data_IF_503083063939
#
_entry.id   IF_503083063939
#
_cell.length_a   1.000
_cell.length_b   1.000
_cell.length_c   1.000
_cell.angle_alpha   90.00
_cell.angle_beta   90.00
_cell.angle_gamma   90.00
#
_symmetry.space_group_name_H-M   'P 1'
#
loop_
_entity.id
_entity.type
_entity.pdbx_description
1 polymer ?
#
# COMPACT_ATOMS: atom_id res chain seq x y z
N UNK A 1 -7.30 -6.30 -21.75
CA UNK A 1 -6.45 -6.86 -21.13
C UNK A 1 -6.87 -8.14 -20.30
N UNK A 2 -6.11 -9.35 -20.84
CA UNK A 2 -6.42 -10.58 -19.92
C UNK A 2 -6.50 -10.52 -18.14
N UNK A 3 -6.70 -10.86 -17.75
CA UNK A 3 -6.67 -11.31 -15.89
C UNK A 3 -5.32 -12.07 -15.72
N UNK A 4 -4.93 -13.13 -16.67
CA UNK A 4 -4.31 -13.93 -16.38
C UNK A 4 -2.77 -13.04 -16.64
N UNK A 5 -2.75 -12.59 -17.83
CA UNK A 5 -1.64 -11.66 -17.98
C UNK A 5 -1.02 -10.80 -16.58
N UNK A 6 -2.05 -10.18 -15.76
CA UNK A 6 -2.00 -8.75 -15.01
C UNK A 6 -1.45 -10.03 -13.69
N UNK A 7 -1.95 -11.46 -13.75
CA UNK A 7 -2.26 -11.65 -12.39
C UNK A 7 -0.50 -12.83 -12.62
N UNK A 8 -0.11 -12.82 -13.58
CA UNK A 8 0.95 -13.42 -13.83
C UNK A 8 1.71 -12.45 -13.72
N UNK A 9 2.12 -11.64 -14.47
CA UNK A 9 3.17 -10.22 -14.24
C UNK A 9 3.19 -9.98 -12.47
N UNK A 10 2.06 -9.46 -12.03
CA UNK A 10 2.20 -8.76 -10.33
C UNK A 10 2.31 -10.01 -9.18
N UNK A 11 2.11 -10.99 -9.98
CA UNK A 11 1.84 -11.99 -8.53
C UNK A 11 3.06 -13.26 -8.44
N UNK A 12 2.83 -13.86 -10.11
CA UNK A 12 4.16 -14.86 -10.16
C UNK A 12 5.48 -14.19 -11.00
N UNK A 13 5.45 -12.71 -11.21
CA UNK A 13 6.31 -12.23 -11.78
C UNK A 13 7.40 -11.96 -11.58
N UNK A 14 8.24 -11.12 -11.92
CA UNK A 14 9.81 -10.72 -11.38
C UNK A 14 9.49 -10.06 -9.94
N UNK A 15 10.04 -9.68 -9.19
CA UNK A 15 9.73 -8.61 -8.03
C UNK A 15 11.02 -7.99 -7.86
N UNK A 16 11.15 -6.94 -7.62
CA UNK A 16 12.44 -6.33 -7.91
C UNK A 16 12.20 -5.24 -5.83
N UNK A 17 13.46 -5.11 -5.55
CA UNK A 17 13.72 -5.33 -4.67
C UNK A 17 13.97 -3.48 -4.34
N UNK A 18 15.16 -3.31 -5.36
CA UNK A 18 16.15 -1.68 -5.59
C UNK A 18 15.56 -1.21 -6.63
N UNK A 19 13.96 -0.91 -7.28
CA UNK A 19 13.78 -0.08 -8.32
C UNK A 19 13.27 1.09 -7.70
N UNK A 20 12.99 1.35 -6.36
CA UNK A 20 12.25 2.44 -5.37
C UNK A 20 13.67 3.50 -4.96
N UNK A 21 15.06 3.57 -5.47
CA UNK A 21 16.27 4.26 -4.27
C UNK A 21 16.10 5.31 -5.19
N UNK A 22 15.42 5.88 -6.56
CA UNK A 22 15.23 6.38 -7.52
C UNK A 22 14.07 7.12 -8.20
N UNK A 23 13.10 5.91 -8.68
CA UNK A 23 11.95 5.34 -9.36
C UNK A 23 12.66 5.72 -11.29
N UNK A 24 13.56 5.74 -11.55
CA UNK A 24 14.03 5.91 -12.88
C UNK A 24 13.67 4.55 -13.33
N UNK A 25 13.18 3.38 -13.07
CA UNK A 25 13.15 2.37 -13.33
C UNK A 25 11.61 1.54 -13.81
N UNK A 26 11.09 2.97 -12.94
CA UNK A 26 9.17 2.80 -13.24
C UNK A 26 8.76 4.38 -14.08
N UNK A 27 8.64 3.59 -15.53
CA UNK A 27 8.25 4.35 -16.18
C UNK A 27 6.45 4.64 -16.17
N UNK A 28 6.30 6.63 -17.06
CA UNK A 28 4.93 6.95 -16.19
C UNK A 28 4.04 6.33 -17.77
N UNK A 29 3.97 5.31 -17.44
CA UNK A 29 3.01 4.37 -17.90
C UNK A 29 1.29 3.78 -17.01
N UNK A 30 0.55 3.73 -17.33
CA UNK A 30 -0.81 3.20 -16.68
C UNK A 30 -0.14 1.45 -16.39
N UNK A 31 -0.63 1.05 -15.34
CA UNK A 31 -0.69 -0.08 -15.29
C UNK A 31 -0.65 -0.72 -13.74
N UNK A 32 -0.63 -2.28 -13.35
CA UNK A 32 -1.01 -2.55 -12.04
C UNK A 32 0.28 -3.34 -11.13
N UNK A 33 -0.03 -3.43 -9.77
CA UNK A 33 1.34 -3.18 -9.12
C UNK A 33 0.65 -3.86 -8.06
N UNK A 34 1.77 -4.88 -7.28
CA UNK A 34 1.91 -5.41 -5.84
C UNK A 34 2.85 -5.03 -5.19
N UNK A 35 2.61 -5.27 -3.79
CA UNK A 35 3.90 -5.21 -2.97
C UNK A 35 4.19 -6.08 -1.45
N UNK A 36 4.96 -6.82 -1.74
CA UNK A 36 5.06 -7.99 -1.02
C UNK A 36 6.70 -7.70 0.11
N UNK A 37 5.75 -8.14 1.31
CA UNK A 37 7.02 -8.07 2.50
C UNK A 37 8.01 -9.12 2.41
N UNK A 38 9.59 -8.77 2.49
CA UNK A 38 10.69 -9.87 2.31
C UNK A 38 10.68 -10.46 4.02
N UNK A 39 11.24 -9.78 4.67
CA UNK A 39 11.05 -10.10 6.29
C UNK A 39 9.59 -10.07 6.99
N UNK A 40 8.78 -11.67 7.15
CA UNK A 40 8.20 -11.06 7.74
C UNK A 40 8.05 -10.76 9.55
N UNK A 41 9.53 -10.73 10.00
CA UNK A 41 9.84 -10.65 11.53
C UNK A 41 9.69 -8.79 11.28
N UNK A 42 9.72 -8.14 10.13
CA UNK A 42 9.68 -6.76 9.90
C UNK A 42 8.17 -6.17 10.12
N UNK A 43 7.66 -6.90 10.13
CA UNK A 43 6.02 -6.74 10.52
C UNK A 43 5.40 -6.80 12.11
N UNK A 44 5.45 -6.00 12.60
CA UNK A 44 4.62 -6.18 14.08
C UNK A 44 3.66 -7.20 14.00
N UNK A 45 3.49 -8.32 15.33
CA UNK A 45 2.54 -8.88 15.50
C UNK A 45 1.08 -7.96 15.83
N UNK A 46 0.02 -7.81 15.42
CA UNK A 46 -0.59 -9.41 14.89
C UNK A 46 -0.01 -9.53 12.97
N UNK A 47 0.24 -8.48 12.45
CA UNK A 47 0.30 -8.74 11.42
C UNK A 47 1.06 -9.99 10.60
N UNK A 48 2.15 -9.96 11.05
CA UNK A 48 3.26 -11.22 10.71
C UNK A 48 2.18 -12.56 10.77
N UNK A 49 2.11 -12.60 11.88
CA UNK A 49 1.30 -14.02 12.25
C UNK A 49 0.23 -14.14 10.90
N UNK A 50 -0.53 -13.04 11.24
CA UNK A 50 -1.64 -13.48 10.01
C UNK A 50 -1.32 -13.88 8.30
N UNK A 51 0.37 -13.20 8.15
CA UNK A 51 0.66 -13.35 6.61
C UNK A 51 0.86 -15.50 7.29
N UNK A 52 1.82 -15.20 8.16
CA UNK A 52 2.26 -16.88 8.11
C UNK A 52 0.64 -18.32 7.75
N UNK A 53 -0.63 -17.39 8.34
CA UNK A 53 -1.39 -18.28 8.67
C UNK A 53 -2.40 -18.25 6.92
N UNK A 54 -2.26 -16.96 6.10
CA UNK A 54 -2.41 -16.49 4.66
C UNK A 54 -1.39 -17.81 3.95
N UNK A 55 -0.13 -18.15 4.59
CA UNK A 55 0.79 -18.70 3.55
C UNK A 55 0.79 -17.57 2.26
N UNK A 56 1.51 -16.37 2.36
CA UNK A 56 1.71 -15.41 1.66
C UNK A 56 2.32 -14.71 2.56
N UNK A 57 2.76 -13.55 1.83
CA UNK A 57 3.94 -12.21 1.89
C UNK A 57 3.34 -11.20 1.02
N UNK A 58 2.41 -11.05 0.67
CA UNK A 58 1.85 -10.28 -0.41
C UNK A 58 0.44 -9.09 0.77
N UNK A 59 1.33 -7.94 0.75
CA UNK A 59 0.65 -6.52 1.19
C UNK A 59 -0.50 -6.24 0.73
N UNK A 60 0.07 -5.44 -0.76
CA UNK A 60 -0.96 -5.12 -1.07
C UNK A 60 -1.04 -5.05 -2.88
N UNK A 61 -2.31 -4.79 -3.13
CA UNK A 61 -2.62 -5.10 -4.48
C UNK A 61 -3.14 -3.13 -5.48
N UNK A 62 -2.56 -2.84 -6.08
CA UNK A 62 -3.23 -1.21 -6.59
C UNK A 62 -3.25 -1.27 -8.21
N UNK A 63 -3.99 -0.15 -8.53
CA UNK A 63 -4.04 0.28 -9.86
C UNK A 63 -3.41 1.54 -10.02
N UNK A 64 -2.56 1.83 -11.13
CA UNK A 64 -2.46 2.90 -11.34
C UNK A 64 -2.84 3.52 -12.85
N UNK A 65 -4.28 4.30 -12.97
CA UNK A 65 -4.90 4.33 -14.38
C UNK A 65 -4.52 5.47 -14.73
N UNK A 66 -3.27 5.84 -14.68
CA UNK A 66 -2.51 7.85 -15.25
C UNK A 66 -0.86 6.87 -15.44
N UNK A 67 -0.05 6.52 -14.17
CA UNK A 67 0.96 6.82 -14.26
C UNK A 67 1.55 5.33 -13.25
N UNK A 68 2.10 4.56 -13.06
CA UNK A 68 2.87 3.29 -12.19
C UNK A 68 3.95 4.72 -11.29
N UNK A 69 4.87 5.36 -12.29
CA UNK A 69 5.31 6.29 -11.52
C UNK A 69 5.14 7.29 -10.35
N UNK A 70 3.66 7.76 -10.76
CA UNK A 70 2.87 8.56 -10.07
C UNK A 70 2.72 7.97 -9.12
N UNK A 71 1.41 6.84 -9.00
CA UNK A 71 0.82 6.49 -8.31
C UNK A 71 1.64 5.03 -7.18
N UNK A 72 2.51 4.06 -7.76
CA UNK A 72 3.01 3.63 -7.13
C UNK A 72 4.45 3.90 -6.63
N UNK A 73 5.20 4.54 -7.51
CA UNK A 73 6.81 5.33 -6.80
C UNK A 73 6.02 6.55 -6.20
N UNK A 74 5.99 7.59 -6.66
CA UNK A 74 5.48 9.12 -5.60
C UNK A 74 4.90 9.07 -4.91
N UNK A 75 3.70 8.00 -4.56
CA UNK A 75 2.55 8.22 -3.54
C UNK A 75 2.91 7.20 -2.94
N UNK A 76 2.61 5.73 -3.16
CA UNK A 76 2.88 4.46 -2.06
C UNK A 76 3.69 4.46 -1.69
N UNK A 77 5.21 4.62 -2.20
CA UNK A 77 6.36 4.02 -1.93
C UNK A 77 7.37 5.75 -1.28
N UNK A 78 7.31 6.62 -1.82
CA UNK A 78 7.78 7.79 -1.49
C UNK A 78 6.58 8.71 -0.58
N UNK A 79 5.59 8.75 -0.36
CA UNK A 79 4.27 9.64 0.30
C UNK A 79 4.35 11.13 -0.08
N UNK A 80 4.73 11.55 -1.57
CA UNK A 80 4.70 12.78 -2.07
C UNK A 80 3.11 13.57 -2.43
N UNK A 81 2.14 12.55 -2.11
CA UNK A 81 0.35 12.72 -1.83
C UNK A 81 -0.18 11.81 -1.44
N UNK A 82 -1.09 11.59 -1.09
CA UNK A 82 -1.97 11.03 0.09
C UNK A 82 -2.08 9.10 -0.90
N UNK A 83 -1.30 8.55 -0.01
CA UNK A 83 -1.73 7.19 -0.50
C UNK A 83 -1.78 6.26 0.54
N UNK A 84 -2.50 5.12 0.03
CA UNK A 84 -3.57 3.89 0.82
C UNK A 84 -2.85 3.44 1.55
N UNK A 85 -1.50 2.47 0.72
CA UNK A 85 -0.91 1.85 1.49
C UNK A 85 0.24 2.46 2.19
N UNK A 86 0.86 3.41 1.89
CA UNK A 86 1.65 4.30 2.61
C UNK A 86 0.92 4.52 4.32
N UNK A 87 -0.47 4.38 4.08
CA UNK A 87 -0.79 5.44 5.71
C UNK A 87 -1.36 3.73 6.27
N UNK A 88 -1.65 3.09 5.62
CA UNK A 88 -2.03 1.26 6.15
C UNK A 88 -0.50 0.61 6.94
N UNK A 89 0.60 1.11 6.17
CA UNK A 89 1.37 0.77 6.93
C UNK A 89 2.02 1.31 7.79
N UNK A 90 2.25 3.13 7.76
CA UNK A 90 2.39 3.51 8.58
C UNK A 90 1.94 3.71 10.51
N UNK A 91 0.51 3.23 9.84
CA UNK A 91 -0.14 2.81 11.11
C UNK A 91 0.14 1.46 12.19
N UNK A 92 0.24 0.32 10.73
CA UNK A 92 0.81 -0.81 11.28
C UNK A 92 2.17 -0.60 11.93
N UNK A 93 3.17 0.18 11.48
CA UNK A 93 4.19 0.34 12.24
C UNK A 93 3.91 0.94 13.35
N UNK A 94 3.02 1.74 14.07
CA UNK A 94 2.63 2.41 15.41
C UNK A 94 2.53 3.85 15.52
N UNK A 95 2.71 4.18 13.94
CA UNK A 95 2.76 5.98 13.81
C UNK A 95 1.33 6.37 13.78
N UNK A 96 1.12 7.32 14.28
CA UNK A 96 -0.20 7.90 14.27
C UNK A 96 0.01 9.47 13.74
N UNK A 97 -1.28 10.22 13.42
CA UNK A 97 -1.01 11.42 12.72
C UNK A 97 -0.90 12.03 13.35
N UNK A 98 -0.89 13.77 12.99
CA UNK A 98 -1.09 14.76 13.81
C UNK A 98 -2.79 15.14 14.40
N UNK A 99 -2.61 15.16 15.70
CA UNK A 99 -3.62 15.52 16.21
C UNK A 99 -4.81 16.69 15.95
N UNK A 100 -5.61 16.64 14.88
CA UNK A 100 -6.77 17.55 14.27
C UNK A 100 -6.57 18.24 12.91
N UNK A 101 -4.92 17.25 12.40
CA UNK A 101 -4.59 17.20 11.04
C UNK A 101 -5.69 17.37 9.85
N UNK A 102 -6.73 16.68 10.58
CA UNK A 102 -8.36 16.52 9.39
C UNK A 102 -9.20 17.37 9.91
N UNK A 103 -8.80 18.19 10.52
CA UNK A 103 -10.35 19.03 11.05
C UNK A 103 -10.22 20.49 10.07
N UNK A 104 -11.22 20.88 9.50
CA UNK A 104 -11.71 21.48 8.41
C UNK A 104 -11.76 21.09 7.37
N UNK A 105 -11.05 19.85 7.40
CA UNK A 105 -10.72 19.22 5.70
C UNK A 105 -12.04 18.68 5.07
N UNK A 106 -12.07 18.78 3.64
CA UNK A 106 -13.72 18.53 2.82
C UNK A 106 -13.11 17.04 3.16
N UNK A 107 -11.88 16.22 3.22
CA UNK A 107 -11.72 14.61 3.08
C UNK A 107 -10.79 14.55 4.60
N UNK A 108 -11.95 13.78 5.27
CA UNK A 108 -12.00 13.24 6.40
C UNK A 108 -10.93 12.09 6.29
N UNK A 109 -10.73 11.49 5.26
CA UNK A 109 -10.31 9.91 5.52
C UNK A 109 -8.36 10.29 5.20
N UNK A 110 -7.70 10.88 5.05
CA UNK A 110 -6.49 11.32 4.30
C UNK A 110 -5.36 12.08 5.38
N UNK A 111 -5.57 11.37 6.14
CA UNK A 111 -4.85 12.34 7.35
C UNK A 111 -3.48 11.76 7.01
N UNK A 112 -2.44 12.72 7.58
CA UNK A 112 -0.53 12.55 7.61
C UNK A 112 -0.01 12.31 8.69
N UNK A 113 1.14 11.74 8.31
CA UNK A 113 1.99 11.71 10.00
C UNK A 113 2.65 13.19 9.80
N UNK A 114 3.59 13.19 10.96
CA UNK A 114 4.43 14.63 11.04
C UNK A 114 5.66 14.21 10.03
N UNK A 115 6.31 15.03 9.99
CA UNK A 115 7.23 14.60 8.84
C UNK A 115 8.77 13.58 9.52
N UNK A 116 8.84 13.54 10.80
CA UNK A 116 9.36 12.91 11.39
C UNK A 116 9.05 11.48 10.92
N UNK A 117 7.96 10.71 11.67
CA UNK A 117 7.29 9.86 11.26
C UNK A 117 7.22 9.62 9.83
N UNK A 118 7.06 10.36 9.15
CA UNK A 118 6.70 10.15 7.47
C UNK A 118 8.09 9.66 6.82
N UNK A 119 9.29 10.30 7.27
CA UNK A 119 10.85 9.77 6.57
C UNK A 119 10.54 8.72 7.22
N UNK A 120 10.71 8.00 8.49
CA UNK A 120 10.73 6.90 9.14
C UNK A 120 10.21 5.80 8.26
N UNK A 121 8.73 5.90 7.80
CA UNK A 121 8.29 5.51 7.59
C UNK A 121 8.62 4.81 5.99
N UNK A 122 9.31 6.27 5.18
CA UNK A 122 9.97 5.85 4.03
C UNK A 122 10.81 5.04 3.87
N UNK A 123 12.10 5.26 4.35
CA UNK A 123 13.02 4.20 4.83
C UNK A 123 13.03 3.04 4.88
N UNK A 124 11.98 2.52 6.30
CA UNK A 124 11.09 1.28 6.11
C UNK A 124 10.47 0.74 4.78
N UNK A 125 9.85 1.20 3.83
CA UNK A 125 9.48 1.16 2.76
C UNK A 125 10.27 0.91 2.04
N UNK A 126 12.12 1.75 1.76
CA UNK A 126 12.78 1.34 0.99
C UNK A 126 14.02 -0.03 1.34
N UNK A 127 13.41 -0.66 2.58
CA UNK A 127 14.37 -1.44 2.96
C UNK A 127 13.53 -2.78 2.91
N UNK A 128 12.32 -2.75 3.36
CA UNK A 128 11.61 -4.36 3.87
C UNK A 128 10.74 -4.68 2.67
N UNK A 129 10.34 -4.09 1.61
CA UNK A 129 9.23 -4.62 0.66
C UNK A 129 9.87 -4.52 -0.73
N UNK A 130 9.38 -5.38 -1.21
CA UNK A 130 9.69 -5.75 -2.86
C UNK A 130 8.06 -5.67 -3.42
N UNK A 131 8.30 -4.57 -4.94
CA UNK A 131 7.35 -4.78 -5.96
C UNK A 131 7.35 -5.43 -7.06
N UNK A 132 6.35 -5.37 -7.54
CA UNK A 132 5.81 -6.08 -9.06
C UNK A 132 5.28 -5.29 -9.64
N UNK A 133 5.35 -5.17 -11.21
CA UNK A 133 4.52 -3.74 -11.58
C UNK A 133 4.77 -4.84 -13.23
N UNK A 134 3.58 -4.27 -14.14
CA UNK A 134 2.70 -4.63 -15.18
C UNK A 134 2.43 -3.11 -15.94
N UNK A 135 3.10 -2.90 -16.83
CA UNK A 135 2.48 -1.63 -18.04
C UNK A 135 1.41 -2.18 -18.65
N UNK A 136 0.00 -1.57 -18.81
CA UNK A 136 -0.43 -1.40 -20.12
C UNK A 136 -0.97 -0.36 -20.77
N UNK A 137 -1.72 -0.64 -21.67
CA UNK A 137 -2.16 0.73 -22.46
C UNK A 137 -3.51 1.35 -22.04
N UNK A 138 -3.91 0.45 -20.94
CA UNK A 138 -5.46 1.18 -20.23
C UNK A 138 -5.48 0.15 -19.04
N UNK A 139 -6.03 1.05 -18.00
CA UNK A 139 -6.28 -0.13 -16.92
C UNK A 139 -8.14 -0.57 -16.59
N UNK A 140 -8.10 -1.03 -15.58
CA UNK A 140 -9.63 -1.75 -15.71
C UNK A 140 -9.67 -2.04 -14.01
N UNK A 141 -10.25 -1.38 -13.65
CA UNK A 141 -10.41 -1.64 -12.17
C UNK A 141 -11.21 -2.88 -11.97
N UNK A 142 -12.10 -3.42 -12.83
CA UNK A 142 -12.68 -4.56 -12.50
C UNK A 142 -11.64 -5.82 -12.45
N UNK A 143 -10.82 -5.58 -12.71
CA UNK A 143 -8.86 -6.49 -12.77
C UNK A 143 -8.83 -6.59 -11.48
N UNK A 144 -8.60 -5.17 -10.80
CA UNK A 144 -7.39 -5.08 -9.61
C UNK A 144 -8.74 -5.47 -8.51
N UNK A 145 -9.78 -5.03 -8.74
CA UNK A 145 -10.74 -5.73 -7.75
C UNK A 145 -10.94 -7.62 -8.25
N UNK A 146 -10.90 -8.40 -8.96
CA UNK A 146 -10.85 -9.66 -8.93
C UNK A 146 -9.50 -10.04 -7.99
N UNK A 147 -8.54 -9.41 -8.46
CA UNK A 147 -7.12 -9.74 -8.10
C UNK A 147 -7.23 -9.59 -6.17
N UNK A 148 -7.85 -8.49 -5.75
CA UNK A 148 -7.96 -8.31 -4.80
C UNK A 148 -8.68 -9.65 -4.08
N UNK A 149 -9.66 -10.02 -4.64
CA UNK A 149 -10.70 -10.69 -3.99
C UNK A 149 -10.12 -12.22 -3.72
N UNK A 150 -9.58 -12.73 -5.18
CA UNK A 150 -8.66 -13.83 -5.06
C UNK A 150 -7.25 -13.86 -4.37
N UNK A 151 -6.43 -12.83 -4.08
CA UNK A 151 -5.13 -12.96 -3.18
C UNK A 151 -5.26 -12.28 -1.86
N UNK A 152 -7.04 -11.94 -1.58
CA UNK A 152 -6.17 -10.76 -0.36
C UNK A 152 -5.71 -10.59 0.25
N UNK A 153 -4.79 -9.60 0.26
CA UNK A 153 -3.69 -9.01 0.60
C UNK A 153 -3.67 -8.18 1.55
N UNK A 154 -2.69 -8.40 2.50
CA UNK A 154 -3.16 -7.97 4.14
C UNK A 154 -3.70 -6.49 4.47
N UNK A 155 -3.50 -6.00 3.11
CA UNK A 155 -3.18 -4.31 3.57
C UNK A 155 -4.30 -3.90 2.44
N UNK A 156 -4.99 -4.68 1.58
CA UNK A 156 -6.15 -4.49 0.84
C UNK A 156 -7.41 -4.37 2.01
N UNK A 157 -8.12 -3.33 2.01
CA UNK A 157 -9.45 -3.39 2.60
C UNK A 157 -10.49 -3.11 1.98
N UNK A 158 -10.99 -2.81 1.44
CA UNK A 158 -11.93 -2.17 -0.07
C UNK A 158 -11.43 -3.39 -1.02
N UNK A 159 -12.54 -4.36 -1.84
CA UNK A 159 -12.54 -5.32 -2.13
C UNK A 159 -12.12 -6.64 -1.97
N UNK A 160 -11.30 -6.60 -0.67
CA UNK A 160 -10.80 -7.91 0.07
C UNK A 160 -12.50 -8.79 0.95
N UNK A 161 -12.63 -9.66 0.59
CA UNK A 161 -13.42 -10.72 0.96
C UNK A 161 -13.20 -11.06 2.47
N UNK A 162 -11.52 -11.11 2.55
CA UNK A 162 -11.21 -11.28 4.44
C UNK A 162 -10.41 -10.67 4.62
N UNK A 163 -10.81 -9.48 5.19
CA UNK A 163 -10.15 -7.98 5.56
C UNK A 163 -9.80 -8.34 6.69
N UNK A 164 -8.28 -7.56 6.78
CA UNK A 164 -7.82 -7.91 8.25
C UNK A 164 -8.62 -7.15 9.42
N UNK A 165 -9.02 -7.52 10.38
CA UNK A 165 -9.80 -6.64 11.36
C UNK A 165 -8.67 -5.13 12.12
N UNK A 166 -7.42 -6.20 12.85
CA UNK A 166 -6.49 -5.12 12.89
C UNK A 166 -5.77 -3.78 12.15
N UNK A 167 -6.24 -4.38 10.73
CA UNK A 167 -5.51 -3.12 10.43
C UNK A 167 -7.09 -1.99 10.20
N UNK A 168 -7.63 -2.38 10.49
CA UNK A 168 -9.59 -1.49 10.23
C UNK A 168 -9.23 -0.24 11.87
N UNK A 169 -9.04 -1.44 12.84
CA UNK A 169 -8.85 -0.71 14.56
C UNK A 169 -7.82 -0.05 14.20
N UNK A 170 -6.28 0.42 13.69
CA UNK A 170 -5.06 1.23 13.63
C UNK A 170 -5.79 2.05 12.85
N UNK A 171 -6.19 1.86 11.26
CA UNK A 171 -6.85 3.27 10.39
C UNK A 171 -7.91 4.06 11.35
N UNK A 172 -9.01 3.70 11.97
CA UNK A 172 -10.03 4.46 12.52
C UNK A 172 -9.45 5.09 13.22
N UNK A 173 -8.48 4.35 14.32
CA UNK A 173 -7.99 5.11 15.45
C UNK A 173 -7.17 6.45 14.79
N UNK A 174 -6.40 6.25 13.44
CA UNK A 174 -5.40 7.10 13.17
C UNK A 174 -6.52 8.40 12.49
N UNK A 175 -7.49 7.87 11.98
CA UNK A 175 -8.79 8.80 11.51
C UNK A 175 -9.32 9.70 13.06
N UNK A 176 -9.83 9.00 14.32
CA UNK A 176 -10.45 9.76 15.51
C UNK A 176 -9.18 11.07 15.83
N UNK A 177 -7.65 10.13 16.20
CA UNK A 177 -6.84 11.36 16.29
C UNK A 177 -7.18 12.49 15.51
N UNK A 178 -6.60 12.27 14.46
CA UNK A 178 -6.92 13.64 12.79
C UNK A 178 -7.87 14.43 13.07
N UNK A 179 -8.90 13.56 13.32
CA UNK A 179 -10.37 14.48 13.48
C UNK A 179 -10.40 15.10 14.78
N UNK A 180 -9.98 14.44 15.81
CA UNK A 180 -9.99 15.51 17.29
C UNK A 180 -9.49 16.59 17.35
N UNK A 181 -10.41 17.38 17.61
CA UNK A 181 -9.44 19.13 17.98
C UNK A 181 -7.98 18.75 18.54
N UNK A 182 -7.01 19.82 18.50
CA UNK A 182 -6.35 19.94 19.55
C UNK A 182 -6.75 20.48 21.31
#
# INVERSE_FOLDING_TARGET
>A
MKFQTVEEAIINGVRLRHPVSNGKSIEKKEGYYSIWIVNLKALPVPFNHELVKRKTTLLYIGIASNSLHKRLYQQELQHKSAATFFRSIGAVLGYTPEQGSLVSKKNQNNYKFNQKDTNAIIEWININPEVSFHYCSTTDESLEKMLIAKYKPLLNWTHNPEPFLPLKQLKDNCRAIARRPR
#
